data_IF_616972414072
#
_entry.id   IF_616972414072
#
_cell.length_a   1.000
_cell.length_b   1.000
_cell.length_c   1.000
_cell.angle_alpha   90.00
_cell.angle_beta   90.00
_cell.angle_gamma   90.00
#
_symmetry.space_group_name_H-M   'P 1'
#
loop_
_entity.id
_entity.type
_entity.pdbx_description
1 polymer ?
#
# COMPACT_ATOMS: atom_id res chain seq x y z
N UNK A 1 -54.83 58.24 16.07
CA UNK A 1 -55.93 57.76 15.62
C UNK A 1 -55.82 56.11 15.21
N UNK A 2 -56.70 55.01 15.73
CA UNK A 2 -56.72 53.78 15.93
C UNK A 2 -57.15 53.66 14.57
N UNK A 3 -56.70 52.56 13.71
CA UNK A 3 -57.08 51.12 13.70
C UNK A 3 -56.66 50.09 12.56
N UNK A 4 -55.52 49.16 12.81
CA UNK A 4 -55.90 47.62 12.62
C UNK A 4 -56.82 47.58 11.61
N UNK A 5 -56.60 46.38 10.71
CA UNK A 5 -56.05 44.70 11.16
C UNK A 5 -55.86 43.91 10.02
N UNK A 6 -54.85 43.07 10.09
CA UNK A 6 -54.75 41.88 9.04
C UNK A 6 -55.38 41.72 7.69
N UNK A 7 -54.66 40.81 6.65
CA UNK A 7 -54.63 39.80 6.67
C UNK A 7 -53.66 38.98 5.61
N UNK A 8 -52.84 37.95 5.73
CA UNK A 8 -52.19 37.63 4.65
C UNK A 8 -52.51 35.77 5.35
N UNK A 9 -53.40 35.50 4.24
CA UNK A 9 -53.75 34.07 4.16
C UNK A 9 -52.90 33.18 2.83
N UNK A 10 -52.53 32.08 3.52
CA UNK A 10 -51.75 30.54 2.62
C UNK A 10 -52.12 30.26 1.20
N UNK A 11 -51.47 29.97 0.64
CA UNK A 11 -51.54 28.30 0.32
C UNK A 11 -50.13 28.16 0.32
N UNK A 12 -50.13 26.89 -0.07
CA UNK A 12 -48.98 26.06 0.09
C UNK A 12 -48.64 25.33 -1.08
N UNK A 13 -47.50 25.05 -1.47
CA UNK A 13 -46.68 23.94 -1.81
C UNK A 13 -45.96 22.96 -1.46
N UNK A 14 -45.90 21.77 -1.98
CA UNK A 14 -46.01 20.65 -0.98
C UNK A 14 -44.13 20.17 -0.13
N UNK A 15 -44.28 20.03 0.59
CA UNK A 15 -42.96 19.02 0.98
C UNK A 15 -42.41 17.82 0.37
N UNK A 16 -41.90 18.17 -1.15
CA UNK A 16 -40.94 16.94 -1.46
C UNK A 16 -40.00 17.26 -0.78
N UNK A 17 -39.64 15.48 -0.42
CA UNK A 17 -38.38 15.22 0.15
C UNK A 17 -37.39 15.14 -1.29
N UNK A 18 -36.83 15.76 -1.12
CA UNK A 18 -35.54 15.83 -2.25
C UNK A 18 -34.51 15.48 -0.93
N UNK A 19 -34.44 13.88 -0.88
CA UNK A 19 -33.41 13.57 -0.92
C UNK A 19 -32.06 14.26 -1.52
N UNK A 20 -31.25 14.77 -0.30
CA UNK A 20 -29.57 15.05 -0.70
C UNK A 20 -29.17 13.72 -0.65
N UNK A 21 -29.03 13.13 -1.94
CA UNK A 21 -27.92 12.22 -2.21
C UNK A 21 -26.96 12.98 -2.24
N UNK A 22 -26.35 12.49 -0.71
CA UNK A 22 -24.81 12.49 -0.32
C UNK A 22 -23.96 12.08 -1.61
N UNK A 23 -23.49 13.52 -2.48
CA UNK A 23 -22.32 12.55 -3.50
C UNK A 23 -21.39 12.48 -3.17
N UNK A 24 -21.16 11.75 -2.55
CA UNK A 24 -19.77 10.81 -2.29
C UNK A 24 -18.73 11.63 -3.01
N UNK A 25 -18.35 12.39 -2.49
CA UNK A 25 -16.97 13.09 -3.38
C UNK A 25 -16.06 12.21 -3.54
N UNK A 26 -16.16 11.49 -4.89
CA UNK A 26 -15.61 10.04 -4.94
C UNK A 26 -14.19 11.09 -5.72
N UNK A 27 -12.81 11.31 -4.61
CA UNK A 27 -11.56 11.71 -5.15
C UNK A 27 -11.35 11.21 -6.26
N UNK A 28 -10.97 12.41 -7.46
CA UNK A 28 -10.93 12.00 -8.16
C UNK A 28 -9.23 11.59 -8.48
N UNK A 29 -9.29 9.98 -9.19
CA UNK A 29 -7.74 9.42 -9.35
C UNK A 29 -7.24 10.03 -10.34
N UNK A 30 -6.13 10.40 -9.79
CA UNK A 30 -4.86 10.91 -10.89
C UNK A 30 -4.07 10.18 -11.59
N UNK A 31 -4.32 10.02 -12.84
CA UNK A 31 -3.69 9.60 -14.04
C UNK A 31 -2.00 10.11 -14.46
N UNK A 32 -1.20 9.28 -14.51
CA UNK A 32 0.48 9.41 -14.97
C UNK A 32 0.71 8.65 -15.50
N UNK A 33 1.40 9.15 -16.96
CA UNK A 33 1.83 8.23 -17.74
C UNK A 33 3.37 7.77 -16.89
N UNK A 34 4.11 7.90 -16.46
CA UNK A 34 5.35 7.96 -15.54
C UNK A 34 5.75 8.69 -14.53
N UNK A 35 6.45 8.78 -13.68
CA UNK A 35 6.79 9.22 -12.99
C UNK A 35 8.71 8.94 -12.49
N UNK A 36 9.52 10.29 -12.85
CA UNK A 36 10.70 9.82 -12.69
C UNK A 36 11.31 11.38 -12.13
N UNK A 37 12.22 10.80 -11.18
CA UNK A 37 12.84 12.05 -10.82
C UNK A 37 14.85 11.54 -10.20
N UNK A 38 15.42 12.81 -9.91
CA UNK A 38 16.80 12.29 -8.96
C UNK A 38 16.39 12.79 -8.12
N UNK A 39 15.55 13.63 -7.80
CA UNK A 39 15.22 13.90 -6.14
C UNK A 39 14.00 12.37 -5.64
N UNK A 40 14.08 12.43 -3.96
CA UNK A 40 13.03 11.72 -3.56
C UNK A 40 11.62 12.20 -3.88
N UNK A 41 10.80 11.06 -4.17
CA UNK A 41 9.25 11.22 -4.87
C UNK A 41 8.51 10.76 -3.43
N UNK A 42 7.93 12.07 -3.05
CA UNK A 42 6.30 11.65 -2.09
C UNK A 42 4.94 11.99 -2.77
N UNK A 43 4.58 10.93 -3.15
CA UNK A 43 3.11 10.74 -3.83
C UNK A 43 2.54 10.28 -3.10
N UNK A 44 0.84 11.33 -3.49
CA UNK A 44 -0.20 11.29 -2.29
C UNK A 44 -1.50 11.33 -3.46
N UNK A 45 -1.78 9.71 -3.15
CA UNK A 45 -3.28 8.90 -3.97
C UNK A 45 -4.38 9.45 -3.36
N UNK A 46 -5.58 9.11 -4.09
CA UNK A 46 -5.52 8.01 -4.92
C UNK A 46 -4.70 8.21 -6.51
N UNK A 47 -4.01 7.41 -7.25
CA UNK A 47 -3.44 7.62 -8.07
C UNK A 47 -3.39 6.38 -9.41
N UNK A 48 -3.08 6.13 -10.49
CA UNK A 48 -2.70 5.47 -11.35
C UNK A 48 -1.32 5.70 -12.27
N UNK A 49 -0.69 4.77 -12.33
CA UNK A 49 0.34 5.59 -12.91
C UNK A 49 0.56 3.70 -13.96
N UNK A 50 0.46 4.29 -15.19
CA UNK A 50 0.37 3.44 -16.42
C UNK A 50 1.83 2.69 -16.88
N UNK A 51 2.95 3.53 -16.12
CA UNK A 51 4.29 2.85 -16.59
C UNK A 51 4.57 2.68 -15.31
N UNK A 52 6.18 3.31 -15.18
CA UNK A 52 7.17 3.25 -13.83
C UNK A 52 7.06 4.20 -13.14
N UNK A 53 6.83 4.00 -12.08
CA UNK A 53 7.64 5.06 -11.01
C UNK A 53 9.47 4.94 -10.27
N UNK A 54 10.30 5.77 -10.88
CA UNK A 54 11.39 5.63 -10.44
C UNK A 54 12.24 6.74 -9.87
N UNK A 55 12.89 7.14 -9.13
CA UNK A 55 13.77 7.65 -8.38
C UNK A 55 15.37 7.57 -8.22
N UNK A 56 15.94 8.64 -8.28
CA UNK A 56 17.81 7.94 -7.47
C UNK A 56 17.76 8.38 -6.14
N UNK A 57 16.54 9.14 -5.32
CA UNK A 57 16.46 8.62 -3.99
C UNK A 57 15.04 7.95 -3.82
N UNK A 58 14.68 8.14 -2.67
CA UNK A 58 13.28 7.19 -1.89
C UNK A 58 12.00 7.55 -2.52
N UNK A 59 11.15 6.75 -2.57
CA UNK A 59 9.66 6.76 -2.64
C UNK A 59 8.83 6.63 -1.73
N UNK A 60 8.39 7.69 -1.50
CA UNK A 60 7.08 7.46 -0.52
C UNK A 60 5.55 7.14 -0.98
N UNK A 61 5.11 6.13 -0.87
CA UNK A 61 3.54 6.24 -1.39
C UNK A 61 2.66 6.44 -0.15
N UNK A 62 1.99 7.37 -0.10
CA UNK A 62 1.05 7.81 0.68
C UNK A 62 -0.62 7.65 0.17
N UNK A 63 -1.62 6.72 0.25
CA UNK A 63 -2.97 6.35 -0.10
C UNK A 63 -2.64 4.77 -1.24
N UNK A 64 -3.78 5.43 -2.18
CA UNK A 64 -4.06 4.09 -2.98
C UNK A 64 -3.52 4.38 -4.70
N UNK A 65 -2.54 3.44 -4.61
CA UNK A 65 -1.95 3.40 -6.34
C UNK A 65 -1.84 2.18 -6.64
N UNK A 66 -2.14 2.90 -8.05
CA UNK A 66 -1.96 1.33 -8.75
C UNK A 66 -0.54 1.48 -9.66
N UNK A 67 0.12 0.84 -10.06
CA UNK A 67 1.83 1.22 -11.25
C UNK A 67 1.66 0.06 -11.95
N UNK A 68 1.26 -0.33 -13.40
CA UNK A 68 1.06 -1.32 -13.96
C UNK A 68 2.28 -2.03 -14.76
N UNK A 69 3.85 -0.94 -14.72
CA UNK A 69 4.93 -1.54 -14.40
C UNK A 69 5.53 -1.51 -13.48
N UNK A 70 6.94 -1.12 -13.76
CA UNK A 70 8.10 -1.10 -12.14
C UNK A 70 8.31 -0.22 -11.56
N UNK A 71 8.32 -0.47 -9.97
CA UNK A 71 8.45 0.82 -9.21
C UNK A 71 10.14 0.04 -8.77
N UNK A 72 11.66 1.48 -9.27
CA UNK A 72 12.81 1.48 -8.44
C UNK A 72 12.88 2.57 -8.00
N UNK A 73 13.77 2.57 -6.99
CA UNK A 73 14.26 3.71 -5.95
C UNK A 73 15.73 3.26 -5.88
N UNK A 74 16.47 4.22 -5.65
CA UNK A 74 17.80 4.12 -5.43
C UNK A 74 18.18 4.56 -3.89
N UNK A 75 17.13 4.96 -2.82
CA UNK A 75 16.50 4.77 -1.79
C UNK A 75 15.94 4.46 -1.02
N UNK A 76 15.21 4.44 0.18
CA UNK A 76 14.21 3.66 0.40
C UNK A 76 13.15 3.55 -0.34
N UNK A 77 11.80 2.51 0.07
CA UNK A 77 10.71 2.73 0.04
C UNK A 77 9.67 2.45 0.31
N UNK A 78 8.83 3.48 0.83
CA UNK A 78 7.67 3.65 2.00
C UNK A 78 6.63 3.60 1.75
N UNK A 79 5.68 2.52 1.88
CA UNK A 79 4.43 2.30 1.52
C UNK A 79 3.66 2.30 2.38
N UNK A 80 2.43 3.56 2.71
CA UNK A 80 1.56 4.13 3.69
C UNK A 80 0.12 4.16 2.75
N UNK A 81 -0.98 2.96 2.65
CA UNK A 81 -1.41 2.40 1.89
C UNK A 81 -1.59 1.58 1.52
N UNK A 82 -2.49 1.66 0.15
CA UNK A 82 -2.49 0.33 -0.72
C UNK A 82 -1.83 0.21 -2.11
N UNK A 83 -0.88 -0.51 -2.54
CA UNK A 83 -0.34 -0.46 -3.36
C UNK A 83 -0.50 -1.72 -4.18
N UNK A 84 -0.84 -1.47 -5.68
CA UNK A 84 -0.82 -2.49 -6.61
C UNK A 84 0.73 -2.18 -7.82
N UNK A 85 1.39 -2.90 -8.09
CA UNK A 85 2.42 -3.04 -8.80
C UNK A 85 2.60 -4.65 -9.68
N UNK A 86 1.98 -4.02 -10.90
CA UNK A 86 2.20 -5.35 -11.97
C UNK A 86 2.83 -5.65 -12.60
N UNK A 87 4.38 -5.67 -12.11
CA UNK A 87 5.80 -5.59 -12.16
C UNK A 87 6.59 -5.94 -10.75
N UNK A 88 7.76 -5.95 -11.43
CA UNK A 88 8.75 -5.61 -10.26
C UNK A 88 9.12 -4.12 -9.41
N UNK A 89 9.30 -4.44 -7.94
CA UNK A 89 10.11 -3.50 -7.37
C UNK A 89 10.92 -4.03 -7.14
N UNK A 90 11.99 -2.46 -7.15
CA UNK A 90 13.54 -2.84 -6.53
C UNK A 90 13.67 -1.29 -5.88
N UNK A 91 14.24 -1.32 -5.09
CA UNK A 91 14.86 -0.93 -3.84
C UNK A 91 16.14 -1.02 -3.63
N UNK A 92 17.16 -0.23 -3.96
CA UNK A 92 18.68 -0.23 -3.30
C UNK A 92 18.63 0.23 -1.42
N UNK A 93 17.44 0.86 -0.96
CA UNK A 93 17.44 1.23 0.37
C UNK A 93 16.57 -0.22 0.73
N UNK A 94 15.81 0.35 1.64
CA UNK A 94 14.96 -0.07 2.82
C UNK A 94 13.71 -0.51 2.09
N UNK A 95 12.79 -1.00 2.35
CA UNK A 95 11.14 -1.50 1.78
C UNK A 95 10.66 -1.31 3.39
N UNK A 96 9.66 -0.21 3.80
CA UNK A 96 8.66 -0.37 4.87
C UNK A 96 7.00 -0.13 4.24
N UNK A 97 6.54 -1.20 4.47
CA UNK A 97 4.92 -1.11 4.21
C UNK A 97 3.95 -1.24 5.54
N UNK A 98 3.26 -0.25 5.51
CA UNK A 98 2.24 -0.31 6.82
C UNK A 98 1.28 0.03 6.27
N UNK A 99 0.94 -0.89 5.27
CA UNK A 99 -0.41 -0.97 4.25
C UNK A 99 -0.84 -2.31 3.71
N UNK A 100 -1.11 -2.40 2.92
CA UNK A 100 -0.92 -3.71 1.66
C UNK A 100 -0.11 -3.01 0.80
N UNK A 101 0.49 -3.98 0.06
CA UNK A 101 1.27 -4.13 -1.16
C UNK A 101 0.69 -5.55 -2.04
N UNK A 102 1.27 -5.18 -3.38
CA UNK A 102 0.96 -6.69 -4.02
C UNK A 102 2.00 -6.39 -5.15
N UNK A 103 2.85 -7.33 -5.51
CA UNK A 103 3.31 -7.21 -6.36
C UNK A 103 3.23 -8.58 -7.06
N UNK A 104 2.96 -8.62 -9.11
CA UNK A 104 3.08 -9.67 -9.40
C UNK A 104 4.36 -10.01 -10.29
N UNK A 105 5.19 -9.59 -9.79
CA UNK A 105 6.55 -9.92 -10.49
C UNK A 105 7.39 -10.34 -9.06
N UNK A 106 8.64 -9.86 -9.32
CA UNK A 106 9.94 -9.97 -8.62
C UNK A 106 10.25 -8.81 -7.50
N UNK A 107 10.22 -8.93 -6.08
CA UNK A 107 10.57 -7.68 -5.39
C UNK A 107 11.98 -8.25 -5.16
N UNK A 108 12.86 -7.02 -5.08
CA UNK A 108 14.54 -7.27 -5.04
C UNK A 108 14.87 -5.75 -4.35
N UNK A 109 15.37 -6.08 -2.93
CA UNK A 109 15.56 -5.05 -1.51
C UNK A 109 17.20 -4.95 -1.34
N UNK A 110 17.94 -4.86 -1.50
CA UNK A 110 19.32 -4.68 -1.01
C UNK A 110 19.50 -3.92 0.27
N UNK A 111 18.75 -3.64 0.87
CA UNK A 111 18.39 -2.94 2.31
C UNK A 111 17.26 -4.22 3.37
N UNK A 112 16.93 -3.62 4.15
CA UNK A 112 15.92 -4.31 5.06
C UNK A 112 14.46 -4.02 4.51
N UNK A 113 13.66 -5.70 5.16
CA UNK A 113 12.38 -5.81 4.88
C UNK A 113 11.62 -5.39 5.51
N UNK A 114 10.39 -4.39 5.96
CA UNK A 114 9.61 -4.47 7.19
C UNK A 114 8.37 -4.49 6.50
N UNK A 115 7.55 -5.30 7.11
CA UNK A 115 6.14 -5.65 6.90
C UNK A 115 5.63 -5.20 8.30
N UNK A 116 4.62 -4.14 7.80
CA UNK A 116 3.61 -3.50 9.04
C UNK A 116 2.18 -4.24 9.06
N UNK A 117 1.60 -5.08 8.14
CA UNK A 117 0.25 -5.07 7.20
C UNK A 117 0.69 -6.18 6.70
N UNK A 118 0.26 -6.46 5.06
CA UNK A 118 -0.10 -7.20 4.05
C UNK A 118 0.99 -7.02 3.34
N UNK A 119 1.86 -7.96 2.85
CA UNK A 119 2.73 -8.13 1.23
C UNK A 119 2.45 -9.09 0.94
N UNK A 120 1.87 -9.21 -0.51
CA UNK A 120 1.84 -10.41 -1.60
C UNK A 120 2.76 -9.80 -2.74
N UNK A 121 2.95 -11.19 -2.84
CA UNK A 121 4.34 -11.06 -4.16
C UNK A 121 4.20 -12.45 -5.16
N UNK A 122 3.28 -12.43 -6.22
CA UNK A 122 3.14 -13.40 -6.62
C UNK A 122 4.52 -14.54 -7.13
N UNK A 123 5.35 -13.97 -7.58
CA UNK A 123 6.89 -14.53 -7.67
C UNK A 123 7.53 -14.36 -6.17
N UNK A 124 8.60 -13.80 -6.54
CA UNK A 124 10.28 -13.85 -5.62
C UNK A 124 10.50 -12.25 -4.84
N UNK A 125 10.68 -12.66 -3.30
CA UNK A 125 11.39 -11.95 -2.50
C UNK A 125 12.66 -11.80 -2.41
N UNK A 126 13.78 -11.34 -3.13
CA UNK A 126 15.03 -11.51 -2.51
C UNK A 126 15.03 -9.69 -1.90
N UNK A 127 15.76 -10.15 -0.81
CA UNK A 127 16.32 -9.26 0.40
C UNK A 127 17.94 -9.57 0.98
N UNK A 128 18.54 -8.60 0.79
CA UNK A 128 20.29 -8.79 0.98
C UNK A 128 20.06 -8.10 2.68
N UNK A 129 19.25 -7.69 3.12
CA UNK A 129 19.07 -7.89 4.31
C UNK A 129 18.38 -8.36 5.38
N UNK A 130 17.54 -7.97 6.67
CA UNK A 130 16.57 -8.77 7.46
C UNK A 130 15.43 -8.64 7.02
N UNK A 131 14.66 -9.81 6.93
CA UNK A 131 13.28 -9.46 6.91
C UNK A 131 12.68 -9.54 8.20
N UNK A 132 11.43 -8.60 8.44
CA UNK A 132 10.56 -8.52 10.18
C UNK A 132 9.48 -8.43 9.44
N UNK A 133 8.38 -9.73 9.80
CA UNK A 133 7.37 -9.46 9.60
C UNK A 133 6.42 -9.16 10.74
N UNK A 134 5.44 -8.18 10.92
CA UNK A 134 4.44 -7.82 11.74
C UNK A 134 2.96 -7.59 10.91
N UNK A 135 2.55 -9.04 10.95
CA UNK A 135 1.57 -9.07 9.83
C UNK A 135 1.85 -10.38 8.97
N UNK A 136 0.94 -10.17 7.66
CA UNK A 136 1.28 -10.92 6.80
C UNK A 136 2.06 -10.85 5.65
N UNK A 137 2.89 -11.62 4.96
CA UNK A 137 4.03 -11.88 3.72
C UNK A 137 3.39 -12.80 3.10
N UNK A 138 2.96 -12.82 1.32
CA UNK A 138 3.30 -13.88 0.93
C UNK A 138 4.24 -13.92 -0.42
N UNK A 139 4.39 -15.11 -0.83
CA UNK A 139 5.01 -15.43 -2.19
C UNK A 139 5.24 -16.62 -2.46
N UNK A 140 5.59 -17.14 -3.88
CA UNK A 140 6.14 -18.17 -4.20
C UNK A 140 7.81 -18.63 -3.79
N UNK A 141 9.01 -17.46 -3.96
CA UNK A 141 10.05 -17.41 -3.29
C UNK A 141 10.76 -16.62 -2.39
N UNK A 142 11.14 -17.18 -1.18
CA UNK A 142 11.53 -16.20 -0.21
C UNK A 142 13.28 -16.51 -0.27
N UNK A 143 13.62 -15.37 -0.48
CA UNK A 143 15.35 -15.81 -0.28
C UNK A 143 15.56 -14.02 0.93
N UNK A 144 16.01 -15.05 2.09
CA UNK A 144 16.86 -13.46 2.78
C UNK A 144 18.12 -14.20 2.83
N UNK A 145 18.96 -12.61 2.92
CA UNK A 145 20.72 -13.37 3.27
C UNK A 145 20.70 -12.78 4.49
N UNK A 146 20.30 -12.31 5.46
CA UNK A 146 20.74 -11.80 6.89
C UNK A 146 19.69 -12.62 8.03
N UNK A 147 18.30 -11.95 7.68
CA UNK A 147 17.64 -12.80 8.95
C UNK A 147 15.92 -13.04 8.95
N UNK A 148 15.05 -13.72 9.14
CA UNK A 148 13.46 -13.73 8.68
C UNK A 148 13.01 -13.81 10.28
N UNK A 149 12.37 -12.91 10.35
CA UNK A 149 11.62 -12.94 11.89
C UNK A 149 9.94 -12.43 11.73
N UNK A 150 9.24 -13.47 12.59
CA UNK A 150 8.12 -12.36 12.39
C UNK A 150 7.61 -12.44 14.16
N UNK A 151 6.91 -11.59 13.98
CA UNK A 151 6.82 -10.43 15.42
C UNK A 151 5.41 -10.67 15.76
N UNK A 152 5.08 -11.40 17.12
CA UNK A 152 3.86 -11.22 17.36
C UNK A 152 3.16 -12.77 17.51
N UNK A 153 2.41 -13.19 17.93
CA UNK A 153 1.57 -14.26 17.74
C UNK A 153 0.29 -14.37 16.82
N UNK A 154 0.54 -12.93 16.38
CA UNK A 154 -0.67 -12.93 14.74
C UNK A 154 -0.21 -13.01 13.85
N UNK A 155 1.57 -12.50 13.38
CA UNK A 155 2.05 -12.54 12.27
C UNK A 155 2.44 -13.93 11.83
N UNK A 156 2.28 -13.68 10.54
CA UNK A 156 2.80 -14.84 9.80
C UNK A 156 3.47 -14.67 8.41
N UNK A 157 3.61 -15.78 7.81
CA UNK A 157 4.15 -16.10 6.48
C UNK A 157 4.15 -17.14 5.63
N UNK A 158 3.53 -16.79 4.12
CA UNK A 158 3.63 -17.98 3.42
C UNK A 158 4.67 -18.06 2.15
N UNK A 159 5.53 -19.20 2.33
CA UNK A 159 5.97 -19.36 0.62
C UNK A 159 5.95 -20.65 0.45
N UNK A 160 5.57 -20.36 -0.95
CA UNK A 160 4.73 -21.91 -1.99
C UNK A 160 5.72 -22.49 -2.19
N UNK A 161 6.76 -22.41 -2.36
CA UNK A 161 7.74 -22.97 -3.52
C UNK A 161 9.25 -22.91 -2.42
N UNK A 162 9.64 -22.55 -2.48
CA UNK A 162 11.15 -22.65 -1.72
C UNK A 162 11.50 -21.06 -1.02
N UNK A 163 12.01 -21.62 0.01
CA UNK A 163 12.76 -20.40 0.78
C UNK A 163 13.63 -20.68 1.44
N UNK A 164 14.98 -19.53 1.61
CA UNK A 164 16.18 -19.84 1.45
C UNK A 164 16.51 -18.58 2.17
N UNK A 165 16.87 -18.81 3.86
CA UNK A 165 17.24 -17.68 4.78
C UNK A 165 18.79 -18.14 5.59
N UNK A 166 19.68 -17.63 5.15
CA UNK A 166 21.45 -17.65 5.20
C UNK A 166 21.63 -17.27 6.88
N UNK A 167 20.94 -16.50 7.58
CA UNK A 167 20.90 -16.28 8.98
C UNK A 167 19.95 -16.83 9.52
N UNK A 168 19.48 -16.34 11.02
CA UNK A 168 18.56 -16.40 11.76
C UNK A 168 17.20 -16.50 11.43
N UNK A 169 16.44 -17.35 11.48
CA UNK A 169 14.88 -17.78 11.79
C UNK A 169 14.18 -17.59 12.52
N UNK A 170 13.70 -16.46 13.25
CA UNK A 170 13.35 -16.42 14.34
C UNK A 170 11.60 -16.57 14.05
N UNK A 171 11.01 -17.10 13.73
CA UNK A 171 9.58 -17.39 13.90
C UNK A 171 9.23 -18.03 14.70
N UNK A 172 7.64 -17.53 14.90
CA UNK A 172 6.74 -18.03 15.72
C UNK A 172 5.94 -19.54 15.91
N UNK A 173 6.37 -20.76 15.81
CA UNK A 173 5.25 -21.41 15.39
C UNK A 173 3.89 -21.96 16.27
N UNK A 174 3.20 -21.48 15.58
CA UNK A 174 1.62 -21.93 16.26
C UNK A 174 1.70 -23.81 16.22
N UNK A 175 1.87 -24.16 17.41
CA UNK A 175 1.90 -25.61 17.98
C UNK A 175 0.59 -25.54 17.68
N UNK A 176 -0.50 -26.10 17.07
CA UNK A 176 -1.40 -26.81 16.87
C UNK A 176 -1.66 -27.78 17.65
N UNK A 177 -1.80 -27.70 18.80
CA UNK A 177 -2.02 -29.60 20.00
C UNK A 177 -3.68 -29.64 19.75
N UNK A 178 -4.07 -30.40 19.36
CA UNK A 178 -5.25 -31.07 19.10
C UNK A 178 -6.12 -31.41 17.82
#
# INVERSE_FOLDING_TARGET
MYEYEQIMTFDQSPAGSSSASQQQQGASVKKKKSIKSDDPINLRGPMQVDGSVKSMGAITFTGDFAVRDRIEAYGDIGINGNLTCSNKLKSFGNVNISGSAMCTDKVKIFGKLTVNGTFEVANEIEVWGAVTINGYLKCKTLTAYASLTTVGDQSWYEVEESETVHGAKLIQRINYEG
#
